data_IF_698440535819
#
_entry.id   IF_698440535819
#
_cell.length_a   1.000
_cell.length_b   1.000
_cell.length_c   1.000
_cell.angle_alpha   90.00
_cell.angle_beta   90.00
_cell.angle_gamma   90.00
#
_symmetry.space_group_name_H-M   'P 1'
#
loop_
_entity.id
_entity.type
_entity.pdbx_description
1 polymer ?
#
# COMPACT_ATOMS: atom_id res chain seq x y z
N UNK A 1 28.33 -1.48 18.25
CA UNK A 1 27.24 -0.30 17.86
C UNK A 1 25.92 -0.77 18.02
N UNK A 2 25.13 -0.37 18.80
CA UNK A 2 23.57 -1.16 18.91
C UNK A 2 22.91 -0.60 17.46
N UNK A 3 22.37 -1.86 17.50
CA UNK A 3 21.44 -2.10 15.57
C UNK A 3 20.19 -1.12 16.03
N UNK A 4 19.68 -0.70 15.42
CA UNK A 4 18.69 0.78 15.40
C UNK A 4 17.64 -0.32 15.27
N UNK A 5 17.09 -0.67 16.32
CA UNK A 5 15.75 -1.64 16.36
C UNK A 5 14.43 -0.92 15.26
N UNK A 6 13.45 -1.66 14.85
CA UNK A 6 12.76 -1.86 14.29
C UNK A 6 11.64 -1.81 15.37
N UNK A 7 10.27 -1.14 15.53
CA UNK A 7 9.65 -1.24 16.45
C UNK A 7 8.88 -2.48 16.47
N UNK A 8 8.48 -3.37 17.07
CA UNK A 8 7.45 -4.55 16.37
C UNK A 8 6.66 -4.32 15.45
N UNK A 9 5.64 -3.58 16.07
CA UNK A 9 4.33 -3.25 15.02
C UNK A 9 4.67 -2.93 13.42
N UNK A 10 5.85 -2.30 13.18
CA UNK A 10 6.25 -1.51 12.13
C UNK A 10 6.68 -3.12 11.24
N UNK A 11 7.57 -4.05 12.06
CA UNK A 11 8.09 -4.99 11.48
C UNK A 11 7.07 -5.97 11.25
N UNK A 12 6.14 -6.18 11.90
CA UNK A 12 4.81 -7.29 12.15
C UNK A 12 4.27 -6.51 10.59
N UNK A 13 3.94 -5.76 10.58
CA UNK A 13 3.12 -4.74 9.67
C UNK A 13 3.42 -4.91 8.27
N UNK A 14 4.93 -4.51 7.72
CA UNK A 14 5.98 -4.71 6.55
C UNK A 14 6.36 -5.69 6.41
N UNK A 15 6.51 -6.81 7.27
CA UNK A 15 6.71 -8.54 6.60
C UNK A 15 5.87 -9.16 6.82
N UNK A 16 4.38 -9.36 7.59
CA UNK A 16 3.82 -9.88 7.35
C UNK A 16 2.24 -9.49 6.65
N UNK A 17 1.66 -8.75 7.07
CA UNK A 17 0.35 -7.96 6.98
C UNK A 17 0.85 -7.59 5.01
N UNK A 18 1.15 -6.32 5.29
CA UNK A 18 1.45 -5.91 3.79
C UNK A 18 1.98 -7.15 2.59
N UNK A 19 2.56 -7.92 3.03
CA UNK A 19 3.04 -9.07 1.83
C UNK A 19 1.58 -10.19 1.61
N UNK A 20 0.99 -10.22 2.61
CA UNK A 20 -0.17 -11.00 2.81
C UNK A 20 -1.27 -10.21 1.86
N UNK A 21 -1.48 -9.04 2.05
CA UNK A 21 -2.42 -8.07 1.13
C UNK A 21 -2.30 -8.11 -0.08
N UNK A 22 -1.19 -7.78 -0.76
CA UNK A 22 -0.29 -7.85 -1.88
C UNK A 22 -0.03 -8.80 -2.62
N UNK A 23 -0.42 -10.63 -1.71
CA UNK A 23 -0.41 -11.85 -2.31
C UNK A 23 -1.35 -11.51 -3.01
N UNK A 24 -2.65 -11.55 -2.20
CA UNK A 24 -4.33 -11.84 -2.21
C UNK A 24 -4.52 -10.69 -3.32
N UNK A 25 -4.10 -9.34 -3.22
CA UNK A 25 -4.36 -8.28 -4.66
C UNK A 25 -3.44 -9.17 -6.01
N UNK A 26 -2.64 -9.34 -5.93
CA UNK A 26 -2.27 -10.33 -6.97
C UNK A 26 -2.88 -11.33 -7.69
N UNK A 27 -3.23 -12.48 -6.33
CA UNK A 27 -4.22 -13.54 -7.29
C UNK A 27 -5.37 -12.94 -8.19
N UNK A 28 -5.78 -11.96 -7.09
CA UNK A 28 -7.29 -11.13 -7.75
C UNK A 28 -7.00 -10.13 -9.41
N UNK A 29 -5.92 -9.71 -9.19
CA UNK A 29 -5.46 -8.75 -10.66
C UNK A 29 -5.57 -10.13 -11.50
N UNK A 30 -4.98 -11.23 -11.45
CA UNK A 30 -4.98 -12.29 -12.27
C UNK A 30 -5.90 -12.96 -12.81
N UNK A 31 -6.66 -14.06 -11.50
CA UNK A 31 -7.51 -14.42 -11.85
C UNK A 31 -8.87 -14.24 -11.75
N UNK A 32 -9.13 -12.35 -11.07
CA UNK A 32 -10.33 -11.90 -10.97
C UNK A 32 -10.35 -10.63 -11.31
N UNK A 33 -9.85 -9.87 -12.49
CA UNK A 33 -9.54 -8.94 -13.17
C UNK A 33 -10.73 -8.15 -12.80
N UNK A 34 -12.26 -8.47 -13.88
CA UNK A 34 -13.47 -8.03 -13.52
C UNK A 34 -13.70 -7.23 -12.62
N UNK A 35 -13.56 -8.53 -11.21
CA UNK A 35 -13.64 -8.04 -10.14
C UNK A 35 -12.99 -6.54 -9.31
N UNK A 36 -11.88 -7.01 -9.86
CA UNK A 36 -10.53 -5.88 -9.81
C UNK A 36 -11.57 -4.57 -10.38
N UNK A 37 -11.33 -5.18 -11.42
CA UNK A 37 -11.95 -3.04 -12.22
C UNK A 37 -13.00 -2.83 -11.00
N UNK A 38 -14.25 -3.37 -10.93
CA UNK A 38 -15.50 -3.65 -10.44
C UNK A 38 -15.26 -2.48 -9.39
N UNK A 39 -14.29 -2.56 -8.17
CA UNK A 39 -13.57 -1.88 -7.39
C UNK A 39 -13.62 -0.08 -7.30
N UNK A 40 -12.81 -0.22 -8.26
CA UNK A 40 -12.48 1.27 -8.97
C UNK A 40 -14.24 1.95 -9.61
N UNK A 41 -14.56 1.29 -11.01
CA UNK A 41 -15.57 1.64 -11.75
C UNK A 41 -16.66 0.44 -11.46
N UNK A 42 -17.69 0.94 -11.40
CA UNK A 42 -18.94 -0.12 -11.40
C UNK A 42 -19.42 -0.65 -13.07
N UNK A 43 -19.22 -1.95 -13.06
CA UNK A 43 -20.07 -2.20 -14.74
C UNK A 43 -21.38 -1.28 -15.79
N UNK A 44 -21.92 -0.58 -14.33
CA UNK A 44 -22.65 0.24 -15.64
C UNK A 44 -21.95 1.48 -16.17
N UNK A 45 -20.82 1.75 -15.57
CA UNK A 45 -19.88 2.76 -16.28
C UNK A 45 -19.07 2.51 -16.92
N UNK A 46 -18.30 1.47 -16.65
CA UNK A 46 -17.28 1.37 -17.59
C UNK A 46 -17.20 -0.31 -17.34
N UNK A 47 -17.51 -1.61 -18.37
CA UNK A 47 -17.51 -2.83 -18.15
C UNK A 47 -16.38 -3.50 -18.35
N UNK A 48 -16.00 -4.73 -17.52
CA UNK A 48 -14.44 -4.65 -18.11
C UNK A 48 -14.32 -5.71 -19.46
N UNK A 49 -13.50 -4.87 -20.05
CA UNK A 49 -12.78 -5.36 -21.54
C UNK A 49 -11.35 -6.20 -21.43
N UNK A 50 -10.97 -7.28 -21.71
CA UNK A 50 -10.07 -7.87 -21.30
C UNK A 50 -8.88 -7.57 -22.42
N UNK A 51 -9.02 -7.02 -23.65
CA UNK A 51 -7.71 -6.65 -24.66
C UNK A 51 -7.35 -5.24 -23.98
N UNK A 52 -8.30 -4.40 -23.63
CA UNK A 52 -8.15 -3.14 -22.71
C UNK A 52 -7.55 -3.06 -21.52
N UNK A 53 -8.31 -3.83 -20.32
CA UNK A 53 -7.94 -3.66 -19.22
C UNK A 53 -7.05 -5.07 -18.74
N UNK A 54 -7.02 -5.99 -18.88
CA UNK A 54 -6.45 -7.53 -18.66
C UNK A 54 -4.81 -6.72 -18.69
N UNK A 55 -4.37 -6.41 -19.90
CA UNK A 55 -2.79 -6.13 -19.72
C UNK A 55 -2.27 -5.43 -18.68
N UNK A 56 -2.94 -4.52 -18.24
CA UNK A 56 -2.66 -3.21 -17.24
C UNK A 56 -3.33 -3.45 -15.90
N UNK A 57 -4.09 -4.83 -15.74
CA UNK A 57 -4.17 -5.26 -14.38
C UNK A 57 -3.36 -6.46 -13.99
N UNK A 58 -2.38 -7.50 -15.26
CA UNK A 58 -1.66 -7.89 -15.15
C UNK A 58 -0.31 -6.94 -14.87
N UNK A 59 -0.21 -5.86 -15.24
CA UNK A 59 1.21 -4.91 -14.71
C UNK A 59 0.46 -4.54 -13.76
N UNK A 60 -0.43 -4.13 -13.04
CA UNK A 60 -0.76 -3.94 -11.35
C UNK A 60 -0.01 -5.27 -10.63
N UNK A 61 -0.71 -6.52 -11.28
CA UNK A 61 -0.36 -7.33 -10.38
C UNK A 61 1.43 -7.50 -10.36
N UNK A 62 2.08 -7.59 -11.66
CA UNK A 62 3.38 -7.81 -11.41
C UNK A 62 3.94 -6.67 -10.32
N UNK A 63 3.59 -5.27 -10.51
CA UNK A 63 4.17 -4.26 -9.35
C UNK A 63 3.68 -4.76 -7.61
N UNK A 64 2.56 -4.94 -7.50
CA UNK A 64 2.32 -5.69 -6.25
C UNK A 64 2.86 -7.00 -5.79
N UNK A 65 3.27 -7.71 -7.19
CA UNK A 65 4.13 -9.22 -6.72
C UNK A 65 5.36 -8.59 -6.56
N UNK A 66 6.31 -7.73 -7.30
CA UNK A 66 7.96 -7.06 -6.82
C UNK A 66 7.53 -6.68 -5.40
N UNK A 67 6.42 -5.77 -4.96
CA UNK A 67 6.32 -4.79 -3.80
C UNK A 67 6.04 -6.30 -2.42
N UNK A 68 5.67 -7.19 -2.55
CA UNK A 68 5.35 -8.18 -1.80
C UNK A 68 6.46 -9.17 -1.43
N UNK A 69 7.52 -9.18 -2.43
CA UNK A 69 8.80 -9.55 -2.11
C UNK A 69 9.53 -8.68 -1.43
N UNK A 70 9.48 -7.51 -1.93
CA UNK A 70 10.27 -6.73 -1.19
C UNK A 70 10.11 -6.50 0.38
N UNK A 71 9.00 -6.52 0.44
CA UNK A 71 8.58 -6.80 1.74
C UNK A 71 8.47 -8.10 2.79
N UNK A 72 8.29 -9.14 2.27
CA UNK A 72 8.34 -10.57 2.69
C UNK A 72 10.13 -11.18 2.69
N UNK A 73 10.63 -10.75 1.79
CA UNK A 73 12.01 -10.83 1.99
C UNK A 73 13.17 -9.85 2.18
N UNK A 74 13.41 -8.98 1.61
CA UNK A 74 14.06 -7.86 1.23
C UNK A 74 14.44 -7.51 2.78
N UNK A 75 13.10 -6.75 3.29
CA UNK A 75 12.84 -6.05 4.57
C UNK A 75 13.15 -7.70 5.55
N UNK A 76 13.06 -9.14 5.83
CA UNK A 76 13.48 -10.15 6.69
C UNK A 76 14.92 -9.98 6.65
N UNK A 77 15.61 -10.09 5.31
CA UNK A 77 17.04 -10.26 5.20
C UNK A 77 17.84 -9.15 5.53
N UNK A 78 17.32 -8.12 5.21
CA UNK A 78 18.17 -6.79 5.75
C UNK A 78 17.87 -6.42 7.33
N UNK A 79 18.63 -6.34 8.21
CA UNK A 79 18.65 -6.17 9.51
C UNK A 79 18.85 -4.03 9.54
N UNK A 80 19.19 -3.51 8.65
CA UNK A 80 19.79 -2.16 8.72
C UNK A 80 18.23 -1.58 8.30
N UNK A 81 17.44 -0.75 9.69
CA UNK A 81 16.65 0.25 9.40
C UNK A 81 16.33 1.17 8.12
N UNK A 82 17.91 1.71 7.65
CA UNK A 82 17.99 2.24 6.54
C UNK A 82 17.23 2.15 5.03
N UNK A 83 17.77 1.09 5.02
CA UNK A 83 17.06 -0.26 4.01
C UNK A 83 15.46 -0.31 4.26
N UNK A 84 15.26 -0.45 5.42
CA UNK A 84 13.28 -0.30 5.32
C UNK A 84 13.06 1.18 5.04
N UNK A 85 13.81 2.10 5.33
CA UNK A 85 13.14 3.49 5.11
C UNK A 85 13.20 3.79 4.00
N UNK A 86 13.90 3.20 2.94
CA UNK A 86 14.39 3.60 1.46
C UNK A 86 12.90 3.18 0.88
N UNK A 87 12.91 1.14 1.35
CA UNK A 87 11.56 0.34 1.04
C UNK A 87 10.30 1.06 1.23
N UNK A 88 10.14 1.72 2.19
CA UNK A 88 9.05 1.98 2.68
C UNK A 88 8.81 3.86 1.97
N UNK A 89 9.79 4.85 1.83
CA UNK A 89 9.55 5.84 1.41
C UNK A 89 9.19 5.60 0.06
N UNK A 90 9.89 4.75 -1.07
CA UNK A 90 9.84 4.35 -2.21
C UNK A 90 8.45 3.82 -2.32
N UNK A 91 7.66 3.06 -1.52
CA UNK A 91 6.23 2.43 -1.57
C UNK A 91 5.40 3.59 -1.15
N UNK A 92 5.78 4.30 -0.37
CA UNK A 92 4.49 5.73 -0.14
C UNK A 92 4.69 6.32 -1.38
N UNK A 93 5.10 6.77 -2.56
CA UNK A 93 5.26 6.95 -3.73
C UNK A 93 4.23 5.97 -4.19
N UNK A 94 4.21 5.06 -4.03
CA UNK A 94 3.29 4.57 -4.81
C UNK A 94 2.10 4.25 -4.13
N UNK A 95 1.72 4.42 -2.80
CA UNK A 95 0.81 5.07 -2.21
C UNK A 95 -0.22 5.96 -2.39
N UNK A 96 0.52 7.24 -2.64
CA UNK A 96 0.38 8.70 -3.19
C UNK A 96 -0.32 8.46 -4.63
N UNK A 97 0.50 7.50 -5.44
CA UNK A 97 0.42 7.60 -6.70
C UNK A 97 -1.06 6.75 -6.70
N UNK A 98 -1.16 5.87 -6.04
CA UNK A 98 -3.09 5.23 -5.53
C UNK A 98 -3.96 5.88 -5.54
N UNK A 99 -3.73 6.48 -4.52
CA UNK A 99 -4.71 8.08 -3.98
C UNK A 99 -4.79 8.99 -4.75
N UNK A 100 -3.78 9.84 -6.09
CA UNK A 100 -4.29 10.48 -6.80
C UNK A 100 -4.59 9.61 -7.90
N UNK A 101 -4.69 8.34 -7.92
CA UNK A 101 -5.49 7.54 -8.88
C UNK A 101 -7.17 7.54 -8.79
N UNK A 102 -7.42 7.26 -7.36
CA UNK A 102 -8.50 7.50 -6.83
C UNK A 102 -9.24 8.99 -6.83
N UNK A 103 -8.52 9.77 -6.16
CA UNK A 103 -8.69 10.86 -6.64
C UNK A 103 -9.48 11.18 -8.13
N UNK A 104 -8.98 11.45 -9.07
CA UNK A 104 -8.93 11.48 -10.10
C UNK A 104 -10.18 10.91 -10.86
N UNK A 105 -10.28 9.80 -10.48
CA UNK A 105 -11.69 8.66 -11.03
C UNK A 105 -12.99 9.19 -10.43
N UNK A 106 -12.98 9.46 -8.78
CA UNK A 106 -13.89 10.00 -7.94
C UNK A 106 -14.15 11.67 -8.70
N UNK A 107 -13.16 12.50 -8.82
CA UNK A 107 -13.85 13.76 -9.72
C UNK A 107 -14.29 13.51 -11.63
N UNK A 108 -13.49 12.57 -11.95
CA UNK A 108 -14.52 12.40 -13.51
C UNK A 108 -15.97 11.51 -13.66
N UNK A 109 -15.75 11.37 -11.63
CA UNK A 109 -17.63 10.76 -11.75
C UNK A 109 -18.43 11.70 -11.20
N UNK A 110 -17.99 12.99 -10.59
CA UNK A 110 -18.90 13.83 -10.08
C UNK A 110 -19.21 13.29 -8.48
N UNK A 111 -18.07 12.24 -7.97
CA UNK A 111 -18.08 11.48 -6.69
C UNK A 111 -17.13 11.94 -5.61
N UNK A 112 -16.75 12.98 -5.90
CA UNK A 112 -15.91 13.63 -4.39
C UNK A 112 -16.39 14.02 -3.07
N UNK A 113 -17.28 14.20 -3.05
CA UNK A 113 -18.20 14.43 -1.86
C UNK A 113 -18.06 12.85 -1.22
N UNK A 114 -17.66 12.66 0.53
CA UNK A 114 -17.73 11.60 1.38
C UNK A 114 -18.51 10.99 1.27
N UNK A 115 -19.76 11.63 1.04
CA UNK A 115 -21.65 10.92 1.35
C UNK A 115 -21.50 10.12 -0.05
N UNK A 116 -21.12 10.36 -1.12
CA UNK A 116 -21.37 9.89 -2.48
C UNK A 116 -20.42 8.41 -2.53
N UNK A 117 -19.55 8.43 -1.33
CA UNK A 117 -18.58 7.17 -1.20
C UNK A 117 -19.33 5.90 -0.86
N UNK A 118 -19.18 5.29 -2.24
CA UNK A 118 -19.50 3.55 -1.80
C UNK A 118 -19.11 2.90 -0.44
N UNK A 119 -19.43 1.75 0.05
CA UNK A 119 -18.82 0.69 1.16
C UNK A 119 -17.48 0.50 0.45
N UNK A 120 -17.11 0.18 -0.95
CA UNK A 120 -16.06 -0.07 -1.39
C UNK A 120 -14.95 0.60 -1.98
N UNK A 121 -15.60 1.98 -1.94
CA UNK A 121 -14.55 3.63 -1.97
C UNK A 121 -14.00 3.42 -0.80
N UNK A 122 -14.66 3.20 0.37
CA UNK A 122 -14.18 3.30 1.77
C UNK A 122 -13.21 2.52 1.77
N UNK A 123 -13.52 1.12 1.96
CA UNK A 123 -12.63 0.41 2.14
C UNK A 123 -11.44 0.39 1.28
N UNK A 124 -11.40 0.79 -0.28
CA UNK A 124 -10.02 0.95 -1.20
C UNK A 124 -9.11 2.11 -0.91
N UNK A 125 -10.08 3.70 -0.28
CA UNK A 125 -9.03 4.47 -0.08
C UNK A 125 -8.92 4.27 1.20
N UNK A 126 -9.84 4.27 1.99
CA UNK A 126 -9.69 4.17 3.68
C UNK A 126 -8.27 3.66 3.73
N UNK A 127 -8.35 1.86 3.35
CA UNK A 127 -7.37 0.88 3.58
C UNK A 127 -5.73 1.59 2.84
N UNK A 128 -5.75 2.15 2.05
CA UNK A 128 -4.48 3.05 1.17
C UNK A 128 -4.06 4.00 2.13
N UNK A 129 -5.27 5.07 2.46
CA UNK A 129 -5.00 6.20 3.46
C UNK A 129 -3.96 5.35 4.86
N UNK A 130 -4.40 4.64 5.38
CA UNK A 130 -4.45 4.33 6.73
C UNK A 130 -2.84 3.25 6.68
N UNK A 131 -2.67 2.45 5.38
CA UNK A 131 -1.39 2.35 5.38
C UNK A 131 -0.42 3.07 5.00
N UNK A 132 -0.56 4.14 4.49
CA UNK A 132 0.29 5.34 4.14
C UNK A 132 0.38 6.18 5.26
N UNK A 133 -0.38 6.18 6.27
CA UNK A 133 0.12 6.66 7.16
C UNK A 133 0.58 6.08 8.14
N UNK A 134 0.54 5.04 7.93
CA UNK A 134 1.63 3.78 9.06
C UNK A 134 3.33 4.08 8.48
N UNK A 135 3.26 4.07 6.99
CA UNK A 135 4.42 4.47 6.68
C UNK A 135 5.11 5.67 7.30
N UNK A 136 4.26 6.87 7.19
CA UNK A 136 4.66 8.50 7.30
C UNK A 136 5.09 8.55 8.89
N UNK A 137 4.34 7.70 9.57
CA UNK A 137 4.54 7.51 11.18
C UNK A 137 5.76 6.82 10.99
N UNK A 138 6.82 5.62 10.60
CA UNK A 138 7.85 4.70 10.16
C UNK A 138 8.77 5.42 9.29
N UNK A 139 8.66 6.51 8.60
CA UNK A 139 9.04 7.29 7.87
C UNK A 139 10.06 8.78 8.96
N UNK A 140 9.02 8.96 9.79
CA UNK A 140 9.33 10.19 10.75
C UNK A 140 9.54 9.85 12.02
N UNK A 141 10.42 8.45 12.51
CA UNK A 141 10.49 7.67 13.79
C UNK A 141 9.80 7.61 14.76
N UNK A 142 8.31 7.96 14.54
CA UNK A 142 7.66 7.86 15.98
C UNK A 142 8.06 5.97 16.00
N UNK A 143 7.62 5.43 17.39
CA UNK A 143 8.03 4.37 17.64
C UNK A 143 9.39 3.67 17.52
N UNK A 144 10.13 4.57 17.32
CA UNK A 144 11.97 4.36 17.06
C UNK A 144 12.07 4.53 18.79
N UNK A 145 13.39 3.49 19.46
CA UNK A 145 14.06 3.93 20.56
C UNK A 145 14.88 5.72 20.17
N UNK A 146 14.34 6.10 20.93
CA UNK A 146 14.86 7.42 21.62
C UNK A 146 15.74 6.66 22.29
N UNK A 147 16.92 6.50 21.95
CA UNK A 147 18.33 6.56 23.32
C UNK A 147 18.14 7.53 23.97
N UNK A 148 17.70 7.01 25.60
CA UNK A 148 18.24 7.64 26.35
C UNK A 148 18.91 9.10 26.65
N UNK A 149 18.68 10.09 26.03
CA UNK A 149 18.72 11.12 25.88
C UNK A 149 17.96 12.35 27.08
N UNK A 150 18.09 12.05 28.19
CA UNK A 150 17.74 12.68 29.47
C UNK A 150 17.43 12.29 30.75
N UNK A 151 18.55 11.06 31.30
CA UNK A 151 18.87 10.37 32.68
C UNK A 151 19.86 10.44 33.48
N UNK A 152 20.96 11.13 32.64
CA UNK A 152 22.12 11.41 33.19
C UNK A 152 22.91 12.59 32.78
N UNK A 153 22.62 13.50 33.29
CA UNK A 153 22.63 14.90 33.08
C UNK A 153 21.80 16.07 34.74
#
# INVERSE_FOLDING_TARGET
>A
MPRPYVHSFYRIWFTIVDPTVLFFTVLACIFSPATILETVAPPSIEPYRPLSHGPLLHQTAALFGFLGIMFAVLLRASPDPKVWKIVQGATLGVDLALLATFYNLLRSQNRLEFRAWSGVDWVNIGFTVWVGLIRVAYLSGVGGDREKKDKTG
#
